data_IF_839209720426
#
_entry.id   IF_839209720426
#
_cell.length_a   1.000
_cell.length_b   1.000
_cell.length_c   1.000
_cell.angle_alpha   90.00
_cell.angle_beta   90.00
_cell.angle_gamma   90.00
#
_symmetry.space_group_name_H-M   'P 1'
#
loop_
_entity.id
_entity.type
_entity.pdbx_description
1 polymer ?
#
# COMPACT_ATOMS: atom_id res chain seq x y z
N UNK A 1 50.63 -56.78 12.96
CA UNK A 1 49.52 -56.47 13.07
C UNK A 1 49.31 -55.10 13.59
N UNK A 2 49.89 -54.29 14.84
CA UNK A 2 49.20 -52.99 14.83
C UNK A 2 49.36 -51.61 14.18
N UNK A 3 50.39 -51.82 12.57
CA UNK A 3 50.52 -50.77 12.19
C UNK A 3 48.96 -50.82 10.99
N UNK A 4 48.91 -52.29 10.63
CA UNK A 4 47.85 -52.68 10.23
C UNK A 4 46.32 -51.98 10.62
N UNK A 5 46.28 -51.91 11.93
CA UNK A 5 44.84 -51.19 12.79
C UNK A 5 44.97 -50.08 12.78
N UNK A 6 46.10 -49.24 12.89
CA UNK A 6 46.10 -47.53 12.76
C UNK A 6 45.48 -47.44 11.59
N UNK A 7 46.25 -48.00 10.05
CA UNK A 7 45.90 -47.70 8.66
C UNK A 7 44.12 -47.78 9.02
N UNK A 8 43.72 -48.82 9.19
CA UNK A 8 42.32 -49.19 9.18
C UNK A 8 41.59 -47.90 9.93
N UNK A 9 41.87 -47.54 11.10
CA UNK A 9 41.59 -46.20 11.76
C UNK A 9 41.54 -45.14 11.28
N UNK A 10 42.49 -44.66 10.24
CA UNK A 10 42.57 -43.74 9.86
C UNK A 10 41.56 -43.38 8.96
N UNK A 11 41.84 -44.47 7.72
CA UNK A 11 40.77 -44.59 6.57
C UNK A 11 39.75 -44.74 6.93
N UNK A 12 39.04 -45.24 8.43
CA UNK A 12 37.57 -45.15 8.98
C UNK A 12 37.32 -43.44 9.31
N UNK A 13 37.89 -43.19 9.74
CA UNK A 13 38.02 -41.37 10.48
C UNK A 13 37.92 -40.38 9.46
N UNK A 14 38.47 -41.05 7.86
CA UNK A 14 39.07 -39.91 7.22
C UNK A 14 37.11 -40.19 5.97
N UNK A 15 36.40 -41.15 5.89
CA UNK A 15 35.13 -41.50 5.83
C UNK A 15 34.34 -40.79 6.11
N UNK A 16 34.84 -40.57 7.79
CA UNK A 16 33.15 -39.92 8.03
C UNK A 16 33.21 -38.60 8.31
N UNK A 17 34.34 -37.53 7.85
CA UNK A 17 34.30 -36.29 7.34
C UNK A 17 33.95 -35.64 6.20
N UNK A 18 33.51 -36.56 5.18
CA UNK A 18 33.41 -36.26 3.65
C UNK A 18 31.91 -36.20 3.70
N UNK A 19 30.47 -36.77 4.11
CA UNK A 19 29.07 -36.99 4.01
C UNK A 19 28.65 -36.31 5.67
N UNK A 20 28.13 -35.26 5.19
CA UNK A 20 27.09 -34.39 6.16
C UNK A 20 27.19 -32.64 5.64
N UNK A 21 27.79 -32.45 5.46
CA UNK A 21 27.35 -30.57 4.54
C UNK A 21 26.23 -30.52 3.62
N UNK A 22 25.80 -31.94 2.88
CA UNK A 22 24.87 -31.76 2.13
C UNK A 22 23.63 -32.24 2.46
N UNK A 23 23.92 -33.06 3.58
CA UNK A 23 22.65 -33.48 4.50
C UNK A 23 21.47 -32.67 5.51
N UNK A 24 22.49 -31.43 6.07
CA UNK A 24 21.87 -30.75 6.57
C UNK A 24 21.47 -29.43 5.95
N UNK A 25 21.57 -29.49 4.80
CA UNK A 25 20.89 -28.21 3.93
C UNK A 25 19.87 -28.92 2.93
N UNK A 26 18.77 -29.64 3.72
CA UNK A 26 17.58 -29.65 3.14
C UNK A 26 17.14 -27.87 2.94
N UNK A 27 16.44 -27.59 2.87
CA UNK A 27 15.61 -26.55 2.34
C UNK A 27 14.21 -27.56 2.15
N UNK A 28 13.18 -26.81 3.31
CA UNK A 28 11.95 -27.10 3.50
C UNK A 28 11.30 -27.51 1.98
N UNK A 29 10.86 -28.94 1.83
CA UNK A 29 10.38 -29.41 0.79
C UNK A 29 8.59 -28.34 0.40
N UNK A 30 8.36 -27.93 1.58
CA UNK A 30 7.47 -27.04 1.77
C UNK A 30 6.83 -25.92 1.51
N UNK A 31 8.36 -25.20 1.55
CA UNK A 31 8.57 -24.03 1.43
C UNK A 31 9.30 -23.67 0.59
N UNK A 32 8.93 -22.72 -0.43
CA UNK A 32 9.58 -22.30 -1.99
C UNK A 32 10.45 -21.35 -1.72
N UNK A 33 12.06 -22.29 -1.05
CA UNK A 33 13.27 -20.49 -0.28
C UNK A 33 13.06 -19.75 -1.53
N UNK A 34 13.79 -18.54 -1.04
CA UNK A 34 14.52 -17.49 -1.82
C UNK A 34 14.93 -17.79 -3.11
N UNK A 35 15.63 -18.20 -3.08
CA UNK A 35 16.57 -19.22 -3.84
C UNK A 35 15.97 -19.68 -5.32
N UNK A 36 14.78 -20.16 -4.74
CA UNK A 36 14.57 -21.03 -5.94
C UNK A 36 13.11 -20.04 -6.35
N UNK A 37 12.61 -19.00 -5.95
CA UNK A 37 11.32 -18.34 -6.65
C UNK A 37 11.52 -17.40 -8.01
N UNK A 38 12.74 -17.56 -8.30
CA UNK A 38 12.70 -16.45 -9.51
C UNK A 38 13.69 -17.54 -10.50
N UNK A 39 13.31 -19.07 -10.45
CA UNK A 39 14.03 -19.84 -11.33
C UNK A 39 13.22 -20.12 -12.89
N UNK A 40 11.84 -19.95 -12.63
CA UNK A 40 11.05 -20.10 -14.15
C UNK A 40 10.41 -19.02 -13.97
N UNK A 41 9.32 -18.80 -15.15
CA UNK A 41 7.92 -17.84 -15.25
C UNK A 41 7.17 -18.35 -14.33
N UNK A 42 6.55 -19.23 -14.24
CA UNK A 42 5.37 -19.51 -12.95
C UNK A 42 5.84 -18.59 -12.03
N UNK A 43 7.46 -19.67 -11.61
CA UNK A 43 7.45 -18.98 -9.78
C UNK A 43 7.75 -17.43 -9.82
N UNK A 44 8.75 -16.92 -10.76
CA UNK A 44 8.59 -15.21 -10.93
C UNK A 44 6.89 -14.54 -10.78
N UNK A 45 6.34 -15.04 -11.66
CA UNK A 45 4.55 -14.89 -11.20
C UNK A 45 4.31 -14.79 -9.64
N UNK A 46 4.01 -16.16 -9.13
CA UNK A 46 4.18 -16.50 -7.70
C UNK A 46 4.96 -15.26 -6.90
N UNK A 47 6.48 -15.19 -6.93
CA UNK A 47 6.85 -14.28 -6.31
C UNK A 47 6.76 -12.45 -6.71
N UNK A 48 6.16 -12.03 -7.86
CA UNK A 48 5.14 -10.85 -7.76
C UNK A 48 4.02 -11.02 -7.56
N UNK A 49 3.22 -12.03 -7.33
CA UNK A 49 1.76 -11.94 -6.24
C UNK A 49 2.46 -11.74 -5.06
N UNK A 50 3.41 -12.63 -4.55
CA UNK A 50 4.20 -12.53 -3.36
C UNK A 50 4.23 -10.27 -2.96
N UNK A 51 4.76 -9.90 -3.49
CA UNK A 51 5.02 -8.81 -3.61
C UNK A 51 3.78 -7.81 -3.37
N UNK A 52 3.05 -8.14 -3.95
CA UNK A 52 1.49 -7.44 -4.25
C UNK A 52 0.62 -8.14 -2.22
N UNK A 53 1.23 -9.18 -2.16
CA UNK A 53 0.38 -9.86 -0.72
C UNK A 53 1.19 -8.92 0.25
N UNK A 54 2.18 -8.15 0.40
CA UNK A 54 2.51 -7.05 1.16
C UNK A 54 1.35 -6.56 1.85
N UNK A 55 1.17 -5.95 1.01
CA UNK A 55 0.32 -4.75 0.90
C UNK A 55 -1.49 -5.52 1.99
N UNK A 56 -1.37 -6.32 2.03
CA UNK A 56 -3.16 -7.17 2.20
C UNK A 56 -2.39 -7.74 4.06
N UNK A 57 -1.35 -7.60 4.39
CA UNK A 57 -0.78 -8.59 6.24
C UNK A 57 -1.65 -9.35 6.20
N UNK A 58 -1.46 -10.23 6.02
CA UNK A 58 -2.17 -11.68 6.47
C UNK A 58 -1.52 -11.83 7.99
N UNK A 59 -2.45 -12.48 8.99
CA UNK A 59 -2.17 -12.88 10.26
C UNK A 59 -2.82 -14.71 9.74
N UNK A 60 -1.62 -15.58 9.29
CA UNK A 60 -2.03 -16.81 9.92
C UNK A 60 -2.31 -17.10 11.20
N UNK A 61 -3.89 -17.39 11.37
CA UNK A 61 -3.91 -18.28 12.41
C UNK A 61 -4.55 -19.22 12.27
N UNK A 62 -3.95 -20.16 12.57
CA UNK A 62 -4.37 -21.77 12.70
C UNK A 62 -5.66 -22.28 11.82
N UNK A 63 -6.06 -21.42 10.63
CA UNK A 63 -7.75 -22.20 10.00
C UNK A 63 -8.43 -21.76 10.18
N UNK A 64 -8.44 -20.78 10.70
CA UNK A 64 -9.70 -19.85 11.23
C UNK A 64 -9.37 -18.36 10.46
N UNK A 65 -10.97 -18.03 9.97
CA UNK A 65 -10.32 -16.82 8.56
C UNK A 65 -9.82 -15.87 9.26
N UNK A 66 -8.80 -15.37 7.98
CA UNK A 66 -7.85 -14.07 8.27
C UNK A 66 -8.35 -13.10 8.79
N UNK A 67 -8.94 -12.66 9.19
CA UNK A 67 -9.14 -11.10 9.66
C UNK A 67 -7.73 -10.18 9.50
N UNK A 68 -7.93 -9.81 8.92
CA UNK A 68 -6.82 -8.69 8.87
C UNK A 68 -6.71 -7.71 10.15
N UNK A 69 -6.51 -8.39 11.19
CA UNK A 69 -6.32 -7.68 12.47
C UNK A 69 -4.94 -7.02 12.49
N UNK A 70 -4.42 -7.45 11.60
CA UNK A 70 -2.85 -6.95 11.68
C UNK A 70 -2.54 -5.30 11.27
N UNK A 71 -1.66 -4.54 12.17
CA UNK A 71 -1.73 -3.13 12.06
C UNK A 71 -0.47 -2.82 11.12
N UNK A 72 -0.08 -3.44 10.18
CA UNK A 72 0.94 -3.60 9.53
C UNK A 72 0.15 -3.52 8.16
N UNK A 73 -0.18 -2.15 7.55
CA UNK A 73 -0.68 -2.51 5.81
C UNK A 73 -1.69 -1.16 5.38
N UNK A 74 -2.38 -1.60 4.75
CA UNK A 74 -3.37 -0.40 4.54
C UNK A 74 -4.86 -0.58 5.22
N UNK A 75 -4.45 -1.58 6.09
CA UNK A 75 -5.88 -1.59 6.55
C UNK A 75 -6.65 -0.69 7.33
N UNK A 76 -7.52 -0.92 8.58
CA UNK A 76 -7.92 0.43 9.20
C UNK A 76 -6.84 1.11 9.80
N UNK A 77 -6.38 0.79 10.41
CA UNK A 77 -5.05 1.25 11.48
C UNK A 77 -3.91 2.29 10.29
N UNK A 78 -3.67 1.56 9.51
CA UNK A 78 -3.07 2.29 8.70
C UNK A 78 -3.41 3.20 7.88
N UNK A 79 -4.86 3.34 7.10
CA UNK A 79 -5.70 4.30 6.74
C UNK A 79 -5.73 5.31 7.60
N UNK A 80 -6.59 4.89 8.38
CA UNK A 80 -7.05 5.91 9.70
C UNK A 80 -5.44 6.73 10.21
N UNK A 81 -4.72 6.13 10.60
CA UNK A 81 -3.30 6.87 11.25
C UNK A 81 -3.07 7.66 10.70
N UNK A 82 -3.24 7.74 8.92
CA UNK A 82 -2.71 9.00 8.42
C UNK A 82 -3.78 10.08 8.30
N UNK A 83 -5.30 9.43 8.35
CA UNK A 83 -5.92 10.09 8.65
C UNK A 83 -6.04 11.45 9.93
N UNK A 84 -5.53 10.27 11.08
CA UNK A 84 -5.29 11.13 12.50
C UNK A 84 -3.93 12.14 12.66
N UNK A 85 -3.50 11.79 11.45
CA UNK A 85 -1.95 12.74 11.29
C UNK A 85 -2.61 14.51 10.85
N UNK A 86 -3.66 14.86 10.60
CA UNK A 86 -4.39 15.32 9.90
C UNK A 86 -5.61 16.36 10.60
N UNK A 87 -6.38 17.57 10.58
CA UNK A 87 -7.17 18.31 11.34
C UNK A 87 -8.14 17.85 10.31
N UNK A 88 -8.45 16.85 9.74
CA UNK A 88 -9.69 16.18 9.01
C UNK A 88 -10.44 15.23 9.87
N UNK A 89 -9.86 14.76 10.58
CA UNK A 89 -10.42 13.18 11.77
C UNK A 89 -10.76 13.72 12.58
N UNK A 90 -11.17 13.19 13.58
CA UNK A 90 -11.67 13.05 14.85
C UNK A 90 -11.95 11.77 15.38
N UNK A 91 -11.42 11.52 16.25
CA UNK A 91 -12.01 9.71 16.96
C UNK A 91 -12.10 9.93 18.43
N UNK A 92 -12.99 8.97 18.47
CA UNK A 92 -13.11 8.77 20.29
C UNK A 92 -12.20 8.59 21.28
N UNK A 93 -11.19 7.91 20.77
CA UNK A 93 -10.09 7.54 21.33
C UNK A 93 -8.81 8.41 20.81
N UNK A 94 -8.46 9.48 21.77
CA UNK A 94 -7.40 10.42 21.57
C UNK A 94 -6.00 9.44 21.75
N UNK A 95 -5.83 8.63 21.82
CA UNK A 95 -4.51 7.48 21.71
C UNK A 95 -4.13 7.41 19.76
N UNK A 96 -5.32 7.44 19.18
CA UNK A 96 -4.87 7.79 17.32
C UNK A 96 -4.94 8.55 17.39
N UNK A 97 -4.86 10.10 17.58
CA UNK A 97 -4.70 11.01 17.18
C UNK A 97 -3.43 11.71 17.43
N UNK A 98 -2.47 11.37 16.18
CA UNK A 98 -0.93 11.84 16.20
C UNK A 98 -0.46 12.89 16.68
N UNK A 99 -1.37 13.97 16.80
CA UNK A 99 -1.27 15.76 16.76
C UNK A 99 -1.71 15.98 18.45
N UNK A 100 -2.11 15.25 19.17
CA UNK A 100 -2.49 15.31 20.03
C UNK A 100 -1.70 15.04 21.11
N UNK A 101 -0.69 14.24 20.51
CA UNK A 101 -0.05 13.45 21.67
C UNK A 101 1.49 13.79 21.42
N UNK A 102 2.35 13.75 22.22
CA UNK A 102 4.35 13.81 21.93
C UNK A 102 4.44 12.06 21.82
N UNK A 103 4.28 11.48 20.13
CA UNK A 103 4.50 10.51 19.52
C UNK A 103 6.21 10.15 19.84
N UNK A 104 6.24 8.67 20.08
CA UNK A 104 7.75 8.39 20.24
C UNK A 104 7.82 7.39 19.15
N UNK A 105 9.06 7.01 18.61
CA UNK A 105 9.77 6.22 17.47
C UNK A 105 8.79 5.02 17.70
N UNK A 106 9.02 4.52 18.79
CA UNK A 106 8.63 2.91 18.78
C UNK A 106 7.27 2.57 19.11
N UNK A 107 6.35 3.93 18.86
CA UNK A 107 4.90 4.15 18.94
C UNK A 107 4.33 2.98 17.90
N UNK A 108 3.26 2.17 18.24
CA UNK A 108 3.12 1.11 17.50
C UNK A 108 2.07 1.61 15.99
N UNK A 109 1.85 2.48 15.84
CA UNK A 109 0.93 3.07 14.96
C UNK A 109 2.24 3.22 13.73
N UNK A 110 3.74 4.17 13.94
CA UNK A 110 4.60 4.42 13.03
C UNK A 110 5.66 3.10 13.49
N UNK A 111 5.39 1.97 14.23
CA UNK A 111 6.29 0.74 14.22
C UNK A 111 5.79 -0.10 13.09
N UNK A 112 4.21 -0.11 12.77
CA UNK A 112 3.57 -0.59 11.84
C UNK A 112 4.18 0.01 10.84
N UNK A 113 3.37 1.12 10.63
CA UNK A 113 3.94 1.41 9.47
C UNK A 113 5.48 1.74 8.56
N UNK A 114 6.30 1.61 9.33
CA UNK A 114 8.27 1.39 9.27
C UNK A 114 8.09 0.00 8.99
N UNK A 115 7.29 -0.73 9.43
CA UNK A 115 7.50 -2.03 9.15
C UNK A 115 6.82 -2.69 7.86
N UNK A 116 5.32 -2.03 7.34
CA UNK A 116 5.12 -2.16 6.44
C UNK A 116 5.58 -1.52 4.99
N UNK A 117 6.44 -0.60 4.91
CA UNK A 117 7.06 0.15 4.36
C UNK A 117 8.35 -0.74 3.77
N UNK A 118 8.79 -1.12 4.77
CA UNK A 118 10.38 -2.21 4.84
C UNK A 118 10.19 -3.53 3.92
N UNK A 119 9.26 -4.04 4.44
CA UNK A 119 8.17 -5.33 4.29
C UNK A 119 8.57 -5.40 2.63
N UNK A 120 7.43 -4.26 2.09
CA UNK A 120 7.30 -3.94 0.58
C UNK A 120 8.67 -3.45 -0.43
N UNK A 121 9.49 -2.66 0.21
CA UNK A 121 11.08 -2.51 -0.31
C UNK A 121 11.61 -3.97 -0.31
N UNK A 122 11.74 -4.70 0.82
CA UNK A 122 12.63 -5.83 0.83
C UNK A 122 12.22 -6.97 -0.08
N UNK A 123 10.69 -7.21 -0.33
CA UNK A 123 10.19 -7.91 -1.60
C UNK A 123 10.48 -7.56 -2.97
N UNK A 124 10.12 -5.49 -3.11
CA UNK A 124 11.06 -5.25 -4.30
C UNK A 124 12.53 -5.62 -4.37
N UNK A 125 12.81 -5.36 -3.61
CA UNK A 125 14.57 -5.57 -3.80
C UNK A 125 14.93 -6.85 -4.08
N UNK A 126 14.03 -8.02 -3.72
CA UNK A 126 14.35 -9.63 -3.52
C UNK A 126 14.11 -9.59 -5.48
N UNK A 127 12.64 -9.25 -6.16
CA UNK A 127 12.37 -9.10 -7.62
C UNK A 127 12.75 -8.11 -8.03
N UNK A 128 13.69 -7.06 -8.06
CA UNK A 128 14.34 -6.51 -8.76
C UNK A 128 15.74 -7.09 -9.45
N UNK A 129 16.17 -7.54 -7.35
CA UNK A 129 17.53 -8.43 -8.11
C UNK A 129 17.95 -9.82 -8.53
N UNK A 130 16.28 -10.41 -8.46
CA UNK A 130 16.16 -11.79 -9.04
C UNK A 130 15.76 -11.75 -10.21
N UNK A 131 14.87 -11.35 -10.72
CA UNK A 131 13.94 -11.34 -12.06
C UNK A 131 14.66 -11.62 -13.09
N UNK A 132 15.75 -11.14 -13.47
CA UNK A 132 16.51 -11.76 -14.77
C UNK A 132 17.23 -13.28 -14.77
N UNK A 133 16.85 -13.98 -13.22
CA UNK A 133 17.11 -15.47 -13.73
C UNK A 133 15.52 -16.19 -13.93
N UNK A 134 14.77 -15.82 -14.39
CA UNK A 134 13.59 -16.52 -14.59
C UNK A 134 13.42 -16.77 -15.85
N UNK A 135 14.17 -16.64 -16.67
CA UNK A 135 13.40 -17.08 -17.82
C UNK A 135 12.48 -16.48 -18.65
N UNK A 136 12.00 -15.23 -18.64
CA UNK A 136 10.65 -14.55 -18.99
C UNK A 136 11.21 -14.04 -20.26
N UNK A 137 10.04 -13.31 -20.79
CA UNK A 137 10.74 -12.89 -22.32
C UNK A 137 10.74 -11.15 -22.26
N UNK A 138 11.23 -10.84 -22.97
CA UNK A 138 11.64 -9.63 -22.73
C UNK A 138 10.38 -8.35 -22.47
N UNK A 139 9.55 -8.49 -22.75
CA UNK A 139 8.27 -7.83 -22.35
C UNK A 139 7.48 -7.61 -21.38
N UNK A 140 7.76 -9.21 -20.68
CA UNK A 140 7.39 -9.66 -19.30
C UNK A 140 8.33 -9.50 -18.64
N UNK A 141 9.43 -9.86 -18.50
CA UNK A 141 10.27 -9.02 -17.70
C UNK A 141 10.44 -7.87 -17.85
N UNK A 142 10.59 -6.87 -18.21
CA UNK A 142 10.76 -5.34 -18.21
C UNK A 142 9.34 -4.66 -17.59
N UNK A 143 7.99 -5.27 -17.91
CA UNK A 143 6.97 -4.93 -17.03
C UNK A 143 7.45 -5.40 -15.66
N UNK A 144 7.54 -6.44 -15.60
CA UNK A 144 7.14 -6.66 -13.87
C UNK A 144 8.65 -5.84 -13.01
N UNK A 145 9.70 -6.15 -13.77
CA UNK A 145 10.96 -5.37 -13.02
C UNK A 145 10.02 -3.21 -12.93
N UNK A 146 9.35 -3.12 -14.27
CA UNK A 146 8.95 -1.85 -13.53
C UNK A 146 7.82 -1.83 -12.37
N UNK A 147 6.56 -2.83 -11.95
CA UNK A 147 6.07 -3.18 -11.30
C UNK A 147 6.74 -2.98 -10.02
N UNK A 148 7.92 -4.09 -9.70
CA UNK A 148 8.44 -3.69 -8.56
C UNK A 148 8.88 -2.67 -8.10
N UNK A 149 9.83 -1.81 -9.40
CA UNK A 149 10.05 -0.62 -9.11
C UNK A 149 9.55 0.78 -8.28
N UNK A 150 7.78 0.49 -9.18
CA UNK A 150 7.07 1.43 -8.64
C UNK A 150 6.67 1.42 -7.48
N UNK A 151 6.86 0.07 -6.88
CA UNK A 151 6.15 -0.17 -5.36
C UNK A 151 7.18 0.18 -4.73
N UNK A 152 8.48 0.03 -4.74
CA UNK A 152 9.61 0.15 -3.93
C UNK A 152 9.49 2.09 -3.98
N UNK A 153 9.32 2.52 -5.00
CA UNK A 153 9.29 4.01 -5.14
C UNK A 153 8.16 4.33 -4.32
N UNK A 154 6.72 3.74 -4.63
CA UNK A 154 5.87 4.00 -3.61
C UNK A 154 5.98 3.94 -2.08
N UNK A 155 6.71 2.63 -1.63
CA UNK A 155 7.38 2.88 -0.09
C UNK A 155 8.22 3.49 -0.01
N UNK A 156 9.24 3.88 -0.21
CA UNK A 156 10.13 4.92 -0.32
C UNK A 156 9.54 6.45 -0.11
N UNK A 157 8.43 6.37 -0.94
CA UNK A 157 7.66 7.84 -0.73
C UNK A 157 7.02 8.32 0.14
N UNK A 158 6.40 7.23 0.88
CA UNK A 158 5.77 7.18 1.80
C UNK A 158 6.33 7.16 3.57
N UNK A 159 7.78 6.29 3.37
CA UNK A 159 8.73 6.28 4.82
C UNK A 159 9.18 8.08 4.72
N UNK A 160 9.18 8.16 3.69
CA UNK A 160 10.42 9.44 3.19
C UNK A 160 9.03 10.80 4.13
N UNK A 161 7.62 10.35 3.59
CA UNK A 161 6.74 11.28 3.55
C UNK A 161 6.59 11.77 5.23
N UNK A 162 6.71 10.48 6.01
CA UNK A 162 6.68 10.63 7.69
C UNK A 162 7.97 11.05 8.40
N UNK A 163 9.24 10.19 8.06
CA UNK A 163 10.14 10.43 8.85
C UNK A 163 11.20 11.67 8.07
N UNK A 164 10.92 11.93 7.05
CA UNK A 164 12.10 12.93 6.24
C UNK A 164 13.23 13.02 6.07
N UNK A 165 13.72 11.69 5.54
CA UNK A 165 14.40 10.80 5.22
C UNK A 165 14.58 9.43 6.01
N UNK A 166 15.28 8.53 5.36
CA UNK A 166 15.22 7.13 5.98
C UNK A 166 16.43 6.17 5.63
N UNK A 167 16.54 5.66 6.63
CA UNK A 167 17.88 4.29 5.45
C UNK A 167 17.85 3.57 4.17
N UNK A 168 18.43 3.64 3.21
CA UNK A 168 18.30 2.89 2.33
C UNK A 168 18.51 2.06 1.40
N UNK A 169 18.27 1.10 1.24
CA UNK A 169 18.65 -0.30 0.98
C UNK A 169 17.65 -0.92 -0.32
N UNK A 170 18.63 -0.74 -1.80
CA UNK A 170 18.19 -1.03 -3.15
C UNK A 170 18.55 -2.73 -2.88
N UNK A 171 19.37 -3.76 -2.46
CA UNK A 171 19.23 -4.78 -2.40
C UNK A 171 18.88 -5.42 -1.71
N UNK A 172 18.44 -7.00 -1.59
CA UNK A 172 18.26 -7.64 -0.61
C UNK A 172 18.99 -7.77 0.88
N UNK A 173 18.75 -7.44 1.49
CA UNK A 173 19.71 -7.67 2.78
C UNK A 173 19.38 -8.51 4.03
N UNK A 174 20.14 -9.38 4.88
CA UNK A 174 19.93 -9.75 5.97
C UNK A 174 19.86 -9.30 7.32
N UNK A 175 19.21 -9.39 8.15
CA UNK A 175 18.75 -8.52 9.36
C UNK A 175 20.27 -7.90 10.16
N UNK A 176 21.00 -8.72 9.69
CA UNK A 176 22.54 -8.08 10.46
C UNK A 176 23.25 -7.33 9.36
N UNK A 177 22.24 -6.74 8.39
CA UNK A 177 22.69 -6.09 7.22
C UNK A 177 21.98 -4.64 8.01
N UNK A 178 21.23 -4.97 8.49
CA UNK A 178 20.34 -3.90 8.87
C UNK A 178 20.73 -2.45 9.53
N UNK A 179 22.27 -2.08 9.16
CA UNK A 179 23.19 -1.28 10.01
C UNK A 179 23.03 0.08 9.12
N UNK A 180 22.42 0.57 7.93
CA UNK A 180 22.35 1.55 7.37
C UNK A 180 21.65 3.12 8.38
N UNK A 181 22.39 4.08 8.42
CA UNK A 181 22.03 5.38 8.97
C UNK A 181 21.00 5.81 7.93
N UNK A 182 19.84 6.51 8.54
CA UNK A 182 19.43 7.74 8.10
C UNK A 182 20.02 8.83 6.80
N UNK A 183 19.69 8.56 5.40
CA UNK A 183 19.79 9.36 4.32
C UNK A 183 18.30 10.75 4.44
N UNK A 184 18.91 11.59 3.71
CA UNK A 184 18.00 13.05 4.00
C UNK A 184 16.96 12.77 3.39
N UNK A 185 15.97 13.26 3.02
CA UNK A 185 14.76 13.66 2.39
C UNK A 185 15.10 13.93 1.39
N UNK A 186 15.81 14.57 0.64
CA UNK A 186 16.00 15.36 -0.80
C UNK A 186 16.57 13.66 -0.97
N UNK A 187 17.89 12.77 -0.46
CA UNK A 187 18.54 11.98 -1.04
C UNK A 187 17.32 10.64 -1.73
N UNK A 188 16.43 10.61 -0.35
CA UNK A 188 15.59 9.80 -0.23
C UNK A 188 14.77 9.95 -2.32
N UNK A 189 14.38 11.30 -2.37
CA UNK A 189 12.98 11.30 -3.25
C UNK A 189 14.21 11.68 -5.02
N UNK A 190 14.92 12.25 -4.44
CA UNK A 190 16.68 12.36 -5.81
C UNK A 190 17.22 11.19 -6.28
N UNK A 191 17.30 10.32 -5.64
CA UNK A 191 18.27 9.14 -5.85
C UNK A 191 17.37 7.73 -5.65
N UNK A 192 16.39 7.52 -4.97
CA UNK A 192 15.74 6.41 -5.19
C UNK A 192 14.75 6.42 -5.39
N UNK A 193 13.61 7.63 -5.27
CA UNK A 193 12.23 7.79 -5.58
C UNK A 193 12.08 7.79 -7.25
N UNK A 194 12.49 9.27 -7.71
CA UNK A 194 12.92 9.54 -8.88
C UNK A 194 13.58 8.62 -9.89
N UNK A 195 14.55 8.34 -9.39
CA UNK A 195 15.09 6.91 -10.55
C UNK A 195 14.15 6.01 -10.70
N UNK A 196 13.73 5.43 -9.88
CA UNK A 196 12.83 4.37 -10.25
C UNK A 196 11.08 4.58 -11.26
N UNK A 197 10.87 6.24 -10.66
CA UNK A 197 9.54 5.86 -11.29
C UNK A 197 9.89 6.49 -12.59
N UNK A 198 11.17 7.01 -12.65
CA UNK A 198 11.97 7.19 -14.53
C UNK A 198 11.92 6.33 -15.03
N UNK A 199 12.60 5.24 -14.50
CA UNK A 199 12.72 3.52 -15.27
C UNK A 199 11.44 3.29 -15.89
N UNK A 200 9.86 3.33 -14.78
CA UNK A 200 8.98 2.58 -15.41
C UNK A 200 8.19 4.12 -16.64
N UNK A 201 8.46 5.10 -16.48
CA UNK A 201 8.13 6.16 -17.29
C UNK A 201 8.47 5.57 -19.14
N UNK A 202 10.00 5.43 -18.95
CA UNK A 202 10.87 5.34 -19.97
C UNK A 202 10.77 4.10 -20.73
N UNK A 203 10.20 3.13 -19.89
CA UNK A 203 10.17 2.06 -20.12
C UNK A 203 8.83 1.22 -21.01
N UNK A 204 9.42 1.15 -22.35
CA UNK A 204 8.10 0.91 -23.57
C UNK A 204 7.08 -0.09 -23.40
N UNK A 205 7.76 -1.46 -22.32
CA UNK A 205 7.07 -2.56 -21.78
C UNK A 205 5.76 -2.45 -20.42
N UNK A 206 5.91 -0.90 -20.02
CA UNK A 206 5.04 -1.16 -19.33
C UNK A 206 3.85 -0.24 -19.82
N UNK A 207 2.73 -0.34 -19.32
CA UNK A 207 1.19 -0.04 -20.20
C UNK A 207 1.17 1.48 -19.65
N UNK A 208 0.48 2.37 -20.08
CA UNK A 208 0.25 3.53 -20.25
C UNK A 208 -0.61 3.80 -19.36
N UNK A 209 -2.15 3.02 -18.83
CA UNK A 209 -2.64 2.44 -18.02
C UNK A 209 -3.37 0.93 -18.00
N UNK A 210 -4.10 0.57 -16.63
CA UNK A 210 -4.74 -0.61 -16.53
C UNK A 210 -6.24 -0.82 -16.18
N UNK A 211 -6.69 0.37 -17.01
CA UNK A 211 -8.08 0.28 -16.73
C UNK A 211 -8.96 -1.20 -17.23
N UNK A 212 -8.34 -1.63 -18.17
CA UNK A 212 -8.48 -3.08 -18.63
C UNK A 212 -8.98 -4.04 -17.36
N UNK A 213 -9.74 -5.05 -17.43
CA UNK A 213 -10.44 -5.86 -16.40
C UNK A 213 -9.58 -6.64 -15.87
N UNK A 214 -8.32 -7.59 -16.34
CA UNK A 214 -7.32 -8.54 -16.83
C UNK A 214 -6.01 -7.62 -15.53
N UNK A 215 -5.73 -6.06 -15.40
CA UNK A 215 -4.45 -5.63 -15.19
C UNK A 215 -4.96 -4.26 -14.10
N UNK A 216 -6.36 -4.29 -14.04
CA UNK A 216 -6.93 -3.28 -13.04
C UNK A 216 -5.90 -3.23 -11.39
N UNK A 217 -5.94 -2.39 -10.96
CA UNK A 217 -5.18 -2.57 -9.80
C UNK A 217 -3.52 -2.33 -9.78
N UNK A 218 -2.98 -2.69 -11.01
CA UNK A 218 -1.37 -2.53 -11.12
C UNK A 218 -0.95 -1.24 -11.65
N UNK A 219 0.44 -1.12 -11.16
CA UNK A 219 1.08 0.13 -11.60
C UNK A 219 1.09 -0.17 -13.07
N UNK A 220 0.93 1.17 -13.43
CA UNK A 220 1.00 1.57 -15.01
C UNK A 220 2.03 3.25 -15.35
N UNK A 221 2.39 3.48 -16.15
CA UNK A 221 2.77 4.31 -16.34
C UNK A 221 2.10 5.99 -15.93
N UNK A 222 0.88 6.41 -16.03
CA UNK A 222 -0.08 7.07 -15.55
C UNK A 222 0.03 7.13 -13.91
N UNK A 223 0.17 6.00 -13.75
CA UNK A 223 0.27 5.86 -11.88
C UNK A 223 1.82 6.25 -11.46
N UNK A 224 2.49 5.97 -12.34
CA UNK A 224 4.30 7.01 -12.35
C UNK A 224 4.38 7.98 -12.38
N UNK A 225 3.68 8.38 -13.38
CA UNK A 225 3.74 10.00 -13.22
C UNK A 225 2.65 10.81 -12.09
N UNK A 226 2.01 9.79 -12.05
CA UNK A 226 1.43 10.88 -10.25
C UNK A 226 1.78 10.53 -9.31
N UNK A 227 2.28 9.92 -9.06
CA UNK A 227 3.63 9.17 -7.78
C UNK A 227 4.61 10.02 -8.23
N UNK A 228 5.29 10.78 -8.89
CA UNK A 228 6.78 11.43 -9.74
C UNK A 228 6.05 12.95 -9.57
N UNK A 229 4.97 13.00 -9.97
CA UNK A 229 4.40 14.90 -10.03
C UNK A 229 4.37 14.67 -8.64
N UNK A 230 3.73 14.35 -7.46
CA UNK A 230 3.89 14.33 -6.05
C UNK A 230 5.21 14.38 -5.32
N UNK A 231 5.75 13.29 -6.15
CA UNK A 231 7.26 13.64 -5.67
C UNK A 231 8.54 14.96 -5.71
N UNK A 232 8.07 15.73 -6.86
CA UNK A 232 8.24 16.90 -7.40
C UNK A 232 7.59 18.41 -6.39
N UNK A 233 6.09 17.55 -5.91
CA UNK A 233 5.59 18.47 -5.41
C UNK A 233 6.42 18.54 -3.55
N UNK A 234 6.62 17.57 -3.36
CA UNK A 234 7.77 17.34 -1.94
C UNK A 234 8.86 18.23 -2.33
N UNK A 235 9.32 17.96 -3.55
CA UNK A 235 10.64 19.03 -3.81
C UNK A 235 10.42 20.49 -3.81
N UNK A 236 9.46 20.99 -3.97
CA UNK A 236 8.96 22.18 -4.32
C UNK A 236 9.04 22.80 -5.78
N UNK A 237 9.49 21.59 -6.65
CA UNK A 237 9.65 21.46 -8.36
C UNK A 237 7.95 21.80 -8.55
N UNK A 238 7.15 22.56 -8.69
CA UNK A 238 5.91 23.09 -9.18
C UNK A 238 5.46 22.56 -10.40
N UNK A 239 6.54 23.42 -10.94
CA UNK A 239 6.36 22.91 -12.54
C UNK A 239 6.57 21.80 -13.32
N UNK A 240 7.60 21.25 -12.65
CA UNK A 240 7.75 19.77 -13.30
C UNK A 240 6.71 18.85 -12.76
N UNK A 241 6.08 19.15 -11.30
CA UNK A 241 5.17 18.53 -11.07
C UNK A 241 3.86 18.71 -11.94
N UNK A 242 3.74 19.98 -12.12
CA UNK A 242 2.05 19.97 -12.89
C UNK A 242 2.28 19.27 -14.42
N UNK A 243 3.72 19.54 -14.91
CA UNK A 243 3.55 18.28 -16.26
C UNK A 243 3.78 17.17 -16.03
N UNK A 244 4.13 16.77 -14.98
CA UNK A 244 3.41 15.29 -14.63
C UNK A 244 2.32 14.73 -14.52
N UNK A 245 1.32 15.62 -13.76
CA UNK A 245 0.19 15.67 -13.83
C UNK A 245 -0.45 15.71 -15.31
N UNK A 246 -0.05 16.66 -16.10
CA UNK A 246 -0.85 16.02 -17.45
C UNK A 246 -0.32 15.19 -18.06
N UNK A 247 0.60 14.04 -17.88
CA UNK A 247 1.01 13.13 -18.29
C UNK A 247 -0.05 12.00 -17.97
N UNK A 248 -0.77 12.08 -16.68
CA UNK A 248 -1.38 11.11 -16.11
C UNK A 248 -2.51 11.35 -17.62
N UNK A 249 -3.21 12.36 -17.56
CA UNK A 249 -4.41 12.42 -18.20
C UNK A 249 -4.19 11.67 -19.69
N UNK A 250 -2.94 11.98 -20.31
CA UNK A 250 -2.27 11.24 -21.51
C UNK A 250 -2.38 10.21 -21.85
N UNK A 251 -1.94 9.31 -20.63
CA UNK A 251 -1.90 7.97 -20.38
C UNK A 251 -3.43 7.31 -20.37
N UNK A 252 -4.76 8.11 -20.34
CA UNK A 252 -5.99 7.59 -20.63
C UNK A 252 -6.57 7.71 -19.11
N UNK A 253 -6.62 8.02 -17.98
CA UNK A 253 -6.89 8.62 -17.08
C UNK A 253 -7.36 10.03 -17.04
N UNK A 254 -9.06 9.96 -16.23
CA UNK A 254 -9.64 11.07 -16.53
C UNK A 254 -10.62 11.42 -15.18
N UNK A 255 -10.89 12.26 -15.02
CA UNK A 255 -11.79 12.62 -13.55
C UNK A 255 -13.03 11.85 -13.48
N UNK A 256 -13.55 11.35 -12.72
CA UNK A 256 -15.18 10.53 -12.62
C UNK A 256 -15.97 11.83 -12.83
N UNK A 257 -16.77 11.31 -13.77
CA UNK A 257 -17.96 12.55 -14.15
C UNK A 257 -19.11 12.36 -13.91
N UNK A 258 -19.89 11.30 -12.95
CA UNK A 258 -21.00 11.16 -12.37
C UNK A 258 -20.94 11.84 -11.15
N UNK A 259 -22.18 11.37 -10.21
CA UNK A 259 -22.42 11.33 -9.22
C UNK A 259 -21.33 11.06 -7.74
N UNK A 260 -21.10 12.08 -7.37
CA UNK A 260 -19.80 11.84 -6.20
C UNK A 260 -19.73 10.96 -5.29
N UNK A 261 -21.20 10.37 -4.98
CA UNK A 261 -21.32 9.62 -3.93
C UNK A 261 -21.56 7.73 -5.10
N UNK A 262 -21.70 7.79 -6.46
CA UNK A 262 -21.51 6.97 -6.52
C UNK A 262 -19.92 6.38 -7.34
N UNK A 263 -19.11 7.64 -7.09
CA UNK A 263 -17.64 7.28 -7.15
C UNK A 263 -16.86 6.46 -6.13
N UNK A 264 -17.68 6.20 -5.33
CA UNK A 264 -17.11 5.25 -3.75
C UNK A 264 -18.23 4.21 -4.31
N UNK A 265 -18.77 3.76 -4.87
CA UNK A 265 -19.61 2.42 -4.78
C UNK A 265 -18.75 1.31 -5.53
N UNK A 266 -19.12 -0.33 -4.90
CA UNK A 266 -18.47 -1.12 -5.33
C UNK A 266 -18.33 -1.30 -7.00
N UNK A 267 -19.75 -0.60 -7.76
CA UNK A 267 -19.97 -0.64 -9.35
C UNK A 267 -19.18 0.15 -10.03
N UNK A 268 -18.13 1.10 -9.53
CA UNK A 268 -17.48 2.07 -10.06
C UNK A 268 -16.08 2.24 -9.32
N UNK A 269 -15.82 1.28 -8.70
CA UNK A 269 -14.41 0.94 -8.21
C UNK A 269 -13.70 0.92 -9.40
N UNK A 270 -13.86 0.76 -10.23
CA UNK A 270 -13.09 -0.04 -12.10
C UNK A 270 -12.99 1.43 -12.86
N UNK A 271 -13.13 3.07 -12.30
CA UNK A 271 -13.48 3.99 -12.78
C UNK A 271 -11.64 4.53 -13.87
N UNK A 272 -12.12 5.51 -14.39
CA UNK A 272 -10.74 6.19 -15.38
C UNK A 272 -10.13 7.09 -13.90
N UNK A 273 -10.56 7.41 -12.94
CA UNK A 273 -9.76 8.10 -12.37
C UNK A 273 -9.08 7.34 -11.28
N UNK A 274 -9.21 6.11 -11.81
CA UNK A 274 -8.41 5.09 -10.27
C UNK A 274 -7.34 4.46 -10.94
N UNK A 275 -5.71 5.35 -10.87
CA UNK A 275 -4.28 5.12 -11.47
C UNK A 275 -3.91 4.15 -10.73
N UNK A 276 -3.70 3.87 -9.85
CA UNK A 276 -3.64 2.31 -8.61
C UNK A 276 -3.98 2.54 -7.55
N UNK A 277 -5.07 1.01 -7.04
CA UNK A 277 -5.35 0.85 -6.50
C UNK A 277 -5.01 -0.70 -5.65
N UNK A 278 -5.32 -0.97 -4.85
CA UNK A 278 -5.24 -2.34 -4.05
C UNK A 278 -6.30 -2.69 -3.87
N UNK A 279 -6.28 -3.93 -4.19
CA UNK A 279 -8.24 -4.43 -4.89
C UNK A 279 -8.62 -5.41 -3.24
N UNK A 280 -9.84 -4.91 -2.65
CA UNK A 280 -9.89 -5.85 -1.85
C UNK A 280 -11.01 -6.82 -2.37
N UNK A 281 -11.37 -7.84 -1.70
CA UNK A 281 -12.32 -8.58 -1.73
C UNK A 281 -12.64 -9.81 -0.93
N UNK A 282 -14.33 -9.67 -0.45
CA UNK A 282 -14.26 -10.44 0.45
C UNK A 282 -14.60 -12.23 0.13
N UNK A 283 -14.56 -12.33 -1.30
CA UNK A 283 -14.91 -13.92 -1.09
C UNK A 283 -13.35 -14.59 -1.57
N UNK A 284 -12.13 -13.72 -1.90
CA UNK A 284 -10.85 -14.36 -1.35
C UNK A 284 -10.19 -14.01 0.29
N UNK A 285 -11.23 -13.75 0.98
CA UNK A 285 -10.77 -13.42 2.77
C UNK A 285 -10.24 -11.80 2.54
N UNK A 286 -9.47 -11.38 1.16
CA UNK A 286 -9.09 -10.27 1.32
C UNK A 286 -10.34 -9.35 1.47
N UNK A 287 -10.12 -8.69 3.17
CA UNK A 287 -11.30 -7.39 2.91
C UNK A 287 -10.66 -6.95 4.12
N UNK A 288 -11.43 -5.24 4.01
CA UNK A 288 -11.02 -4.21 5.35
C UNK A 288 -11.78 -4.02 6.21
N UNK A 289 -11.83 -3.28 7.38
CA UNK A 289 -13.14 -3.04 8.27
C UNK A 289 -13.30 -1.51 7.98
N UNK A 290 -12.95 -0.76 7.32
CA UNK A 290 -13.71 0.77 7.18
C UNK A 290 -14.54 0.77 6.94
N UNK A 291 -15.31 0.15 6.61
CA UNK A 291 -16.82 0.40 6.79
C UNK A 291 -17.31 0.52 8.39
N UNK A 292 -16.62 -0.93 9.25
CA UNK A 292 -17.25 -0.87 10.23
C UNK A 292 -16.40 0.50 11.33
N UNK A 293 -15.54 0.98 10.82
CA UNK A 293 -14.90 2.15 11.79
C UNK A 293 -15.64 3.32 11.51
N UNK A 294 -15.74 3.30 10.08
CA UNK A 294 -16.79 4.57 9.98
C UNK A 294 -17.91 4.22 10.44
N UNK A 295 -18.92 3.74 10.21
CA UNK A 295 -20.08 3.43 10.46
C UNK A 295 -20.49 3.72 11.51
N UNK A 296 -21.86 3.80 11.66
CA UNK A 296 -22.75 5.07 12.96
C UNK A 296 -22.81 3.93 13.84
N UNK A 297 -22.92 3.75 15.08
CA UNK A 297 -22.97 2.76 16.35
C UNK A 297 -24.20 2.47 16.09
N UNK A 298 -25.33 3.70 16.18
CA UNK A 298 -26.37 2.99 16.31
C UNK A 298 -27.45 2.72 15.59
N UNK A 299 -27.12 2.82 14.07
CA UNK A 299 -27.46 2.52 13.06
C UNK A 299 -26.81 1.24 12.48
N UNK A 300 -25.70 1.34 11.98
CA UNK A 300 -24.93 -0.09 11.40
C UNK A 300 -24.17 -0.89 12.48
N UNK A 301 -23.93 -0.68 13.84
CA UNK A 301 -23.47 -1.49 14.08
C UNK A 301 -22.10 -1.38 14.46
N UNK A 302 -21.63 -0.45 13.34
CA UNK A 302 -20.41 0.47 13.82
C UNK A 302 -19.77 0.86 14.69
N UNK A 303 -18.29 1.37 14.71
CA UNK A 303 -17.63 1.40 15.91
C UNK A 303 -17.69 3.04 16.15
N UNK A 304 -18.06 3.80 14.91
CA UNK A 304 -18.37 5.02 14.81
C UNK A 304 -17.18 5.78 15.32
N UNK A 305 -15.95 5.26 15.60
CA UNK A 305 -14.15 5.96 15.55
C UNK A 305 -13.85 6.90 14.91
N UNK A 306 -13.86 7.06 13.13
CA UNK A 306 -13.71 7.81 12.58
C UNK A 306 -14.60 8.98 12.06
N UNK A 307 -14.66 10.04 12.48
CA UNK A 307 -15.66 11.14 12.29
C UNK A 307 -14.76 12.69 11.51
N UNK A 308 -15.13 13.09 10.70
CA UNK A 308 -15.08 14.38 10.15
C UNK A 308 -14.43 15.60 11.57
N UNK A 309 -13.57 15.84 12.03
CA UNK A 309 -13.42 17.20 12.62
C UNK A 309 -14.32 18.28 12.09
N UNK A 310 -15.04 19.01 12.93
CA UNK A 310 -15.74 19.84 12.97
C UNK A 310 -15.65 21.09 11.87
N UNK A 311 -14.21 21.52 12.48
CA UNK A 311 -13.12 22.70 11.59
C UNK A 311 -13.15 22.31 10.00
N UNK A 312 -13.07 20.81 9.72
CA UNK A 312 -12.91 19.80 8.38
C UNK A 312 -14.21 20.38 7.51
N UNK A 313 -15.29 20.15 8.37
CA UNK A 313 -16.95 20.59 7.70
C UNK A 313 -17.21 21.94 7.67
N UNK A 314 -16.22 23.08 8.11
CA UNK A 314 -16.79 23.97 7.96
C UNK A 314 -16.12 24.79 6.63
N UNK A 315 -14.80 23.72 6.05
CA UNK A 315 -14.17 24.31 4.79
C UNK A 315 -15.39 23.96 3.70
N UNK A 316 -16.70 23.13 3.58
CA UNK A 316 -17.51 23.28 2.78
C UNK A 316 -18.40 24.08 2.92
N UNK A 317 -18.58 24.74 1.25
CA UNK A 317 -19.11 26.07 0.41
C UNK A 317 -20.40 25.22 0.02
N UNK A 318 -21.53 26.06 0.34
CA UNK A 318 -22.84 25.96 -0.50
C UNK A 318 -22.50 26.46 -2.26
N UNK A 319 -23.27 25.57 -3.04
CA UNK A 319 -23.18 25.95 -4.71
C UNK A 319 -23.15 27.12 -5.06
N UNK A 320 -23.20 27.94 -4.55
CA UNK A 320 -23.31 29.48 -4.67
C UNK A 320 -21.84 30.27 -4.15
N UNK A 321 -20.67 29.38 -3.36
CA UNK A 321 -19.40 29.71 -3.57
C UNK A 321 -19.66 30.31 -1.86
N UNK A 322 -21.12 30.52 -1.36
CA UNK A 322 -20.88 30.89 0.78
C UNK A 322 -20.40 30.23 1.29
N UNK A 323 -19.81 30.74 2.36
CA UNK A 323 -19.56 29.96 3.93
C UNK A 323 -20.63 28.95 4.14
N UNK A 324 -20.32 27.48 4.22
CA UNK A 324 -21.54 26.73 4.41
C UNK A 324 -21.09 26.27 6.60
N UNK A 325 -22.50 26.67 6.85
CA UNK A 325 -22.27 26.03 9.11
C UNK A 325 -23.37 25.33 8.83
N UNK A 326 -22.79 24.10 9.50
CA UNK A 326 -22.88 23.29 9.56
C UNK A 326 -23.91 23.29 11.22
N UNK A 327 -23.57 24.16 11.42
CA UNK A 327 -24.99 24.91 13.04
C UNK A 327 -26.45 25.22 12.26
N UNK A 328 -26.19 25.52 10.93
CA UNK A 328 -28.06 25.61 9.90
C UNK A 328 -28.68 24.48 9.33
N UNK A 329 -27.92 23.27 9.67
CA UNK A 329 -28.57 22.29 9.61
C UNK A 329 -29.20 21.45 10.87
N UNK A 330 -30.53 21.65 11.17
CA UNK A 330 -31.39 21.77 12.23
C UNK A 330 -32.30 19.99 12.10
N UNK A 331 -31.97 19.81 11.07
CA UNK A 331 -32.74 18.64 11.13
C UNK A 331 -33.05 17.97 9.69
N UNK A 332 -33.85 17.02 9.24
CA UNK A 332 -34.23 16.56 7.97
C UNK A 332 -34.79 17.58 7.24
N UNK A 333 -35.59 18.67 7.63
CA UNK A 333 -36.42 19.30 7.14
C UNK A 333 -35.44 20.64 6.39
N UNK A 334 -33.90 20.30 6.28
CA UNK A 334 -32.72 21.23 5.74
C UNK A 334 -31.98 20.29 5.09
N UNK A 335 -32.38 19.29 4.91
CA UNK A 335 -31.30 18.32 4.06
C UNK A 335 -31.42 18.43 2.66
N UNK A 336 -32.38 19.12 2.19
CA UNK A 336 -32.46 19.07 0.62
C UNK A 336 -31.73 20.57 0.26
N UNK A 337 -31.27 21.24 1.85
CA UNK A 337 -30.56 22.60 0.97
C UNK A 337 -28.99 22.32 0.95
N UNK A 338 -28.70 20.99 1.69
CA UNK A 338 -27.71 20.64 0.76
C UNK A 338 -27.10 20.59 -0.16
N UNK A 339 -26.01 20.19 -0.19
CA UNK A 339 -25.25 19.95 -2.15
C UNK A 339 -25.06 18.51 -2.12
N UNK A 340 -25.63 18.00 -3.19
CA UNK A 340 -24.96 16.25 -3.44
C UNK A 340 -23.38 15.76 -2.34
N UNK A 341 -22.61 16.64 -2.83
CA UNK A 341 -21.30 16.28 -2.27
C UNK A 341 -21.26 16.48 -0.50
N UNK A 342 -22.21 17.28 0.32
CA UNK A 342 -22.28 17.38 1.63
C UNK A 342 -23.57 16.40 1.85
N UNK A 343 -24.40 15.68 1.70
CA UNK A 343 -25.11 15.18 1.74
C UNK A 343 -24.38 13.77 1.43
N UNK A 344 -23.40 13.21 0.98
CA UNK A 344 -22.87 12.49 0.41
C UNK A 344 -21.43 12.39 1.95
N UNK A 345 -20.94 13.32 2.70
CA UNK A 345 -20.06 13.22 3.42
C UNK A 345 -20.60 12.95 4.88
N UNK A 346 -21.81 13.98 5.18
CA UNK A 346 -22.66 14.05 6.06
C UNK A 346 -24.19 13.07 6.22
N UNK A 347 -23.60 12.12 7.34
CA UNK A 347 -24.99 11.86 7.98
C UNK A 347 -25.44 12.35 9.14
N UNK A 348 -26.81 12.69 8.71
CA UNK A 348 -27.54 13.17 10.15
C UNK A 348 -28.21 11.77 10.53
N UNK A 349 -28.38 11.67 11.58
CA UNK A 349 -29.69 10.78 12.17
C UNK A 349 -30.77 10.15 11.14
N UNK A 350 -31.04 11.87 10.89
CA UNK A 350 -32.87 11.61 10.28
C UNK A 350 -32.84 11.71 8.53
N UNK A 351 -31.34 12.04 8.55
CA UNK A 351 -31.19 11.65 6.68
C UNK A 351 -31.20 10.12 6.29
N UNK A 352 -30.81 9.29 7.53
CA UNK A 352 -30.94 7.94 7.25
C UNK A 352 -32.44 7.58 6.87
N UNK A 353 -33.08 7.82 7.76
CA UNK A 353 -34.72 7.65 7.36
C UNK A 353 -35.33 7.97 5.57
N UNK A 354 -34.77 9.02 4.98
CA UNK A 354 -34.68 9.40 3.86
C UNK A 354 -33.73 8.37 2.49
N UNK A 355 -33.09 8.15 3.28
CA UNK A 355 -31.89 7.16 2.45
C UNK A 355 -32.14 6.03 2.74
N UNK A 356 -33.08 5.15 3.95
CA UNK A 356 -33.70 4.13 3.90
C UNK A 356 -34.64 3.65 2.51
N UNK A 357 -35.28 4.62 2.18
CA UNK A 357 -36.09 4.68 0.92
C UNK A 357 -35.03 4.54 -0.69
N UNK A 358 -34.07 5.04 -0.53
CA UNK A 358 -33.17 4.52 -1.51
C UNK A 358 -32.60 3.00 -1.67
N UNK A 359 -32.14 2.49 -0.53
CA UNK A 359 -31.67 0.91 -0.05
C UNK A 359 -32.97 0.38 -0.62
N UNK A 360 -33.93 0.78 -0.60
CA UNK A 360 -35.20 0.23 -1.02
C UNK A 360 -35.44 0.29 -2.33
N UNK A 361 -35.18 0.63 -3.37
CA UNK A 361 -35.13 0.81 -4.65
C UNK A 361 -33.86 -0.05 -5.47
#
# INVERSE_FOLDING_TARGET
MKKLYYTILATAAALTTASCVDLLNTAPENQIASENMWTTPELALKGMNGLYETFYNRKQSNGTQVRSENLDGLNKYGIEALGFCTDYYANNYPIYLLYNQAKRANDWQLAHEWRFCYTIVHAANDAVTNLHKAGLDAPTYERYLCEARFLRAWAYSRLNKFWQGVPVYLEPISNEQCTRTQESAEYVWREVVLPDLKYCIDNASFPDNTLGESNFGRPSKGAAYALRGMAYMWLKEWQTAANDFEQVGQCGYDLWRGEYIDFFSPDNERDNEMSFAIQYDEESGYCDNIQQAVGARDTYGGWDEVKPASDFVDYYQNDDGTEFKWSQVTGLENWDQLTPRQRAVFFCRDGLKSNAKLASQ
#
